data_IF_759696671435
#
_entry.id   IF_759696671435
#
_cell.length_a   1.000
_cell.length_b   1.000
_cell.length_c   1.000
_cell.angle_alpha   90.00
_cell.angle_beta   90.00
_cell.angle_gamma   90.00
#
_symmetry.space_group_name_H-M   'P 1'
#
loop_
_entity.id
_entity.type
_entity.pdbx_description
1 polymer ?
#
# COMPACT_ATOMS: atom_id res chain seq x y z
N UNK A 1 11.66 30.93 -43.04
CA UNK A 1 12.33 29.28 -42.65
C UNK A 1 13.08 29.20 -41.33
N UNK A 2 12.21 28.51 -40.17
CA UNK A 2 12.99 27.82 -39.13
C UNK A 2 12.13 27.28 -38.28
N UNK A 3 12.40 25.80 -38.51
CA UNK A 3 11.53 24.34 -37.85
C UNK A 3 12.24 24.27 -36.65
N UNK A 4 11.45 24.70 -35.70
CA UNK A 4 12.07 24.61 -33.82
C UNK A 4 10.89 23.12 -33.71
N UNK A 5 11.88 21.94 -33.52
CA UNK A 5 11.07 20.66 -32.55
C UNK A 5 11.96 20.79 -31.59
N UNK A 6 10.45 20.49 -30.59
CA UNK A 6 11.49 19.99 -29.18
C UNK A 6 11.92 18.70 -29.01
N UNK A 7 13.78 18.55 -29.25
CA UNK A 7 13.80 17.53 -28.74
C UNK A 7 13.59 16.96 -27.04
N UNK A 8 12.79 15.94 -26.83
CA UNK A 8 12.49 15.09 -25.74
C UNK A 8 14.04 14.70 -25.70
N UNK A 9 14.95 15.25 -24.58
CA UNK A 9 15.75 14.51 -23.96
C UNK A 9 15.61 12.92 -22.86
N UNK A 10 16.62 12.32 -23.30
CA UNK A 10 16.43 10.24 -23.75
C UNK A 10 17.71 10.65 -21.97
N UNK A 11 17.15 10.29 -20.73
CA UNK A 11 17.94 10.33 -19.95
C UNK A 11 19.05 8.90 -20.10
N UNK A 12 20.72 9.31 -20.06
CA UNK A 12 21.30 7.71 -19.98
C UNK A 12 21.87 7.45 -18.81
N UNK A 13 22.26 6.38 -18.56
CA UNK A 13 22.43 5.88 -17.72
C UNK A 13 22.87 6.06 -16.34
N UNK A 14 22.21 6.05 -14.82
CA UNK A 14 22.93 5.82 -13.76
C UNK A 14 23.03 4.23 -13.01
N UNK A 15 24.82 4.25 -13.28
CA UNK A 15 25.34 3.03 -12.52
C UNK A 15 24.76 2.77 -11.29
N UNK A 16 24.12 2.05 -10.48
CA UNK A 16 23.70 2.03 -9.16
C UNK A 16 24.32 0.49 -8.93
N UNK A 17 24.42 0.63 -7.57
CA UNK A 17 25.48 -0.35 -6.84
C UNK A 17 24.45 -1.59 -6.86
N UNK A 18 25.14 -2.92 -7.39
CA UNK A 18 24.90 -4.50 -7.19
C UNK A 18 24.11 -4.96 -5.74
N UNK A 19 22.46 -4.49 -5.37
CA UNK A 19 22.11 -5.29 -4.67
C UNK A 19 21.77 -6.41 -5.02
N UNK A 20 21.86 -7.81 -4.72
CA UNK A 20 21.72 -8.90 -5.03
C UNK A 20 19.78 -8.95 -4.68
N UNK A 21 19.20 -9.22 -5.34
CA UNK A 21 17.66 -9.68 -5.02
C UNK A 21 17.84 -10.96 -4.43
N UNK A 22 16.67 -11.59 -3.52
CA UNK A 22 17.01 -12.89 -2.54
C UNK A 22 15.81 -13.66 -3.99
N UNK A 23 16.39 -15.26 -4.08
CA UNK A 23 15.91 -15.47 -5.19
C UNK A 23 14.33 -15.61 -5.32
N UNK A 24 13.58 -15.35 -6.01
CA UNK A 24 11.92 -15.06 -6.04
C UNK A 24 12.09 -16.91 -6.36
N UNK A 25 11.15 -17.44 -5.53
CA UNK A 25 10.09 -18.88 -5.52
C UNK A 25 8.84 -18.86 -6.67
N UNK A 26 9.04 -18.38 -7.52
CA UNK A 26 7.96 -19.27 -8.87
C UNK A 26 7.51 -20.54 -8.37
N UNK A 27 6.08 -20.14 -8.03
CA UNK A 27 5.04 -21.51 -7.44
C UNK A 27 4.87 -22.75 -9.17
N UNK A 28 5.08 -23.92 -8.62
CA UNK A 28 5.18 -24.83 -9.97
C UNK A 28 3.58 -24.92 -9.77
N UNK A 29 2.78 -25.25 -10.66
CA UNK A 29 1.67 -25.53 -11.05
C UNK A 29 1.43 -27.29 -10.28
N UNK A 30 0.63 -27.08 -9.57
CA UNK A 30 0.22 -27.87 -8.40
C UNK A 30 -0.45 -29.18 -9.72
N UNK A 31 0.43 -30.46 -9.49
CA UNK A 31 -0.42 -31.73 -9.66
C UNK A 31 -1.72 -32.04 -8.76
N UNK A 32 -2.53 -32.07 -9.24
CA UNK A 32 -3.73 -32.77 -8.46
C UNK A 32 -3.29 -34.32 -7.76
N UNK A 33 -3.26 -33.99 -6.18
CA UNK A 33 -2.63 -34.70 -5.03
C UNK A 33 -4.00 -34.86 -4.53
N UNK A 34 -4.66 -36.27 -3.96
CA UNK A 34 -5.52 -36.22 -3.17
C UNK A 34 -5.18 -35.94 -1.89
N UNK A 35 -6.97 -35.06 -1.12
CA UNK A 35 -6.74 -34.69 0.17
C UNK A 35 -6.67 -35.71 1.30
N UNK A 36 -5.56 -35.15 2.16
CA UNK A 36 -5.42 -35.86 3.69
C UNK A 36 -6.72 -35.78 4.11
N UNK A 37 -6.67 -36.98 4.74
CA UNK A 37 -7.78 -36.66 5.93
C UNK A 37 -7.63 -36.46 6.99
N UNK A 38 -8.71 -35.47 7.66
CA UNK A 38 -7.99 -34.75 8.89
C UNK A 38 -8.05 -35.63 10.52
N UNK A 39 -7.12 -35.80 10.97
CA UNK A 39 -7.47 -36.39 12.13
C UNK A 39 -7.96 -36.04 13.00
N UNK A 40 -9.09 -36.70 13.86
CA UNK A 40 -10.48 -36.21 14.39
C UNK A 40 -9.57 -36.45 16.07
N UNK A 41 -10.09 -35.32 16.63
CA UNK A 41 -9.60 -35.47 17.53
C UNK A 41 -10.48 -36.03 19.07
N UNK A 42 -9.64 -36.90 19.29
CA UNK A 42 -9.77 -38.29 20.45
C UNK A 42 -9.73 -37.34 21.60
N UNK A 43 -10.65 -36.77 22.35
CA UNK A 43 -10.50 -36.75 23.60
C UNK A 43 -10.52 -37.90 24.32
N UNK A 44 -9.56 -38.18 24.48
CA UNK A 44 -8.92 -39.32 25.69
C UNK A 44 -9.09 -38.72 26.41
N UNK A 45 -9.85 -39.03 27.60
CA UNK A 45 -9.44 -38.70 29.02
C UNK A 45 -7.76 -39.80 29.63
N UNK A 46 -6.98 -38.56 30.03
CA UNK A 46 -5.99 -39.02 30.27
C UNK A 46 -5.89 -39.52 31.80
N UNK A 47 -6.31 -40.81 31.91
CA UNK A 47 -5.98 -40.93 33.16
C UNK A 47 -4.47 -41.34 33.46
N UNK A 48 -3.88 -41.20 34.66
CA UNK A 48 -2.50 -41.68 35.09
C UNK A 48 -2.38 -43.00 34.67
N UNK A 49 -1.78 -43.79 34.00
CA UNK A 49 -1.01 -45.23 33.97
C UNK A 49 -0.40 -44.79 35.08
N UNK A 50 -0.37 -45.52 36.55
CA UNK A 50 -0.03 -45.92 37.26
C UNK A 50 1.74 -45.88 37.34
N UNK A 51 2.33 -45.13 37.62
CA UNK A 51 4.09 -45.81 37.90
C UNK A 51 3.90 -46.81 38.94
N UNK A 52 3.67 -48.51 38.73
CA UNK A 52 3.93 -48.78 39.62
C UNK A 52 4.29 -50.21 38.91
N UNK A 53 5.61 -50.01 38.08
CA UNK A 53 6.96 -51.32 38.28
C UNK A 53 8.04 -50.93 38.90
N UNK A 54 7.84 -51.68 40.69
CA UNK A 54 9.05 -51.05 41.35
C UNK A 54 10.26 -51.07 40.21
N UNK A 55 11.63 -50.29 40.65
CA UNK A 55 12.90 -50.28 40.25
C UNK A 55 13.57 -51.73 40.47
N UNK A 56 13.46 -52.28 39.21
CA UNK A 56 15.38 -53.09 39.34
C UNK A 56 15.77 -52.02 38.78
N UNK A 57 17.06 -51.90 39.02
CA UNK A 57 17.95 -50.65 38.63
C UNK A 57 18.62 -51.42 37.34
N UNK A 58 18.17 -51.37 36.32
CA UNK A 58 18.21 -52.24 35.04
C UNK A 58 19.50 -51.19 34.76
N UNK A 59 20.10 -51.42 34.09
CA UNK A 59 21.37 -50.43 33.60
C UNK A 59 21.01 -49.62 32.48
N UNK A 60 19.53 -50.11 31.99
CA UNK A 60 19.09 -49.25 30.72
C UNK A 60 18.05 -48.12 31.42
N UNK A 61 18.25 -48.15 32.67
CA UNK A 61 17.48 -46.57 33.27
C UNK A 61 18.53 -45.79 33.13
N UNK A 62 19.84 -46.36 33.53
CA UNK A 62 21.07 -44.57 33.85
C UNK A 62 21.03 -44.45 32.52
N UNK A 63 21.11 -45.41 31.26
CA UNK A 63 20.96 -44.69 30.05
C UNK A 63 19.79 -43.77 29.38
N UNK A 64 18.77 -43.98 30.28
CA UNK A 64 17.54 -43.32 29.82
C UNK A 64 17.58 -41.95 30.95
N UNK A 65 18.34 -42.35 32.27
CA UNK A 65 18.45 -41.18 32.64
C UNK A 65 19.67 -40.11 32.13
N UNK A 66 20.91 -40.46 31.31
CA UNK A 66 21.84 -39.98 31.26
C UNK A 66 21.36 -39.46 29.43
N UNK A 67 20.67 -40.41 28.70
CA UNK A 67 19.56 -39.37 27.43
C UNK A 67 18.71 -38.30 27.68
N UNK A 68 18.30 -37.94 28.66
CA UNK A 68 16.86 -37.25 29.47
C UNK A 68 18.10 -36.12 29.81
N UNK A 69 19.27 -35.86 30.60
CA UNK A 69 19.95 -34.78 31.29
C UNK A 69 20.76 -34.25 29.85
N UNK A 70 21.29 -34.88 28.66
CA UNK A 70 21.59 -34.72 27.97
C UNK A 70 20.51 -33.90 27.11
N UNK A 71 19.01 -34.29 26.77
CA UNK A 71 18.23 -33.52 26.16
C UNK A 71 17.80 -32.15 27.19
N UNK A 72 18.16 -32.32 28.54
CA UNK A 72 17.82 -31.18 29.36
C UNK A 72 18.51 -30.11 28.84
N UNK A 73 20.28 -30.14 28.98
CA UNK A 73 20.98 -29.13 28.50
C UNK A 73 20.99 -29.24 27.09
N UNK A 74 20.69 -29.43 26.36
CA UNK A 74 20.16 -29.20 24.87
C UNK A 74 18.61 -28.37 25.12
N UNK A 75 17.73 -28.50 25.55
CA UNK A 75 16.55 -27.59 25.74
C UNK A 75 16.84 -26.69 27.14
N UNK A 76 17.84 -26.44 27.59
CA UNK A 76 18.40 -25.26 28.48
C UNK A 76 19.41 -24.42 27.70
N UNK A 77 20.21 -24.80 26.69
CA UNK A 77 21.05 -24.02 25.55
C UNK A 77 19.85 -23.19 24.50
N UNK A 78 19.16 -24.27 24.54
CA UNK A 78 18.26 -23.41 23.44
C UNK A 78 17.16 -22.28 24.00
N UNK A 79 16.42 -22.52 25.53
CA UNK A 79 15.80 -21.56 26.33
C UNK A 79 16.76 -20.27 25.99
N UNK A 80 18.10 -20.35 26.36
CA UNK A 80 19.33 -19.20 26.33
C UNK A 80 18.98 -18.47 25.39
N UNK A 81 19.39 -19.54 24.29
CA UNK A 81 18.90 -18.51 22.90
C UNK A 81 17.56 -18.30 22.36
N UNK A 82 16.60 -18.78 22.82
CA UNK A 82 15.40 -17.97 22.29
C UNK A 82 15.14 -16.80 23.63
N UNK A 83 15.82 -16.20 24.81
CA UNK A 83 15.70 -15.54 25.46
C UNK A 83 16.14 -14.28 25.08
N UNK A 84 17.62 -14.72 24.58
CA UNK A 84 18.41 -13.60 23.86
C UNK A 84 17.59 -12.81 22.43
N UNK A 85 16.63 -13.88 21.63
CA UNK A 85 16.12 -13.41 20.37
C UNK A 85 14.92 -13.00 21.05
N UNK A 86 14.07 -12.83 21.89
CA UNK A 86 13.16 -12.40 22.49
C UNK A 86 13.73 -11.05 22.76
N UNK A 87 14.56 -10.89 23.71
CA UNK A 87 14.67 -9.76 24.30
C UNK A 87 15.46 -8.72 22.80
N UNK A 88 16.13 -9.38 21.97
CA UNK A 88 16.31 -8.68 20.42
C UNK A 88 15.04 -7.87 19.75
N UNK A 89 14.15 -8.74 20.11
CA UNK A 89 12.32 -8.44 19.42
C UNK A 89 12.13 -7.46 20.05
N UNK A 90 12.24 -7.95 21.49
CA UNK A 90 11.49 -6.67 22.35
C UNK A 90 12.19 -5.25 21.69
N UNK A 91 13.64 -5.12 21.94
CA UNK A 91 14.29 -3.95 21.25
C UNK A 91 13.77 -3.35 20.06
N UNK A 92 13.29 -4.19 19.23
CA UNK A 92 12.95 -4.10 18.06
C UNK A 92 11.44 -3.63 18.19
N UNK A 93 10.50 -4.15 18.29
CA UNK A 93 8.95 -3.95 18.68
C UNK A 93 9.37 -2.21 19.52
N UNK A 94 10.04 -2.16 20.39
CA UNK A 94 9.97 -0.69 20.76
C UNK A 94 10.37 0.30 20.43
N UNK A 95 11.65 -0.03 19.62
CA UNK A 95 11.67 0.88 18.16
C UNK A 95 10.91 1.17 17.35
N UNK A 96 10.26 -0.12 16.58
CA UNK A 96 9.00 0.00 16.10
C UNK A 96 7.86 0.96 16.68
N UNK A 97 7.34 0.28 17.43
CA UNK A 97 6.42 1.83 18.66
C UNK A 97 6.92 2.80 18.60
N UNK A 98 8.02 3.44 18.70
CA UNK A 98 8.66 4.35 18.94
C UNK A 98 8.37 5.33 17.40
N UNK A 99 8.69 4.24 16.21
CA UNK A 99 8.43 4.60 14.86
C UNK A 99 7.29 5.48 15.04
N UNK A 100 6.41 4.22 14.97
CA UNK A 100 5.12 4.57 14.79
C UNK A 100 4.17 5.60 15.93
N UNK A 101 4.94 5.95 17.06
CA UNK A 101 4.07 7.08 17.61
C UNK A 101 4.36 7.99 17.10
N UNK A 102 5.70 8.61 16.57
CA UNK A 102 6.48 9.73 15.79
C UNK A 102 5.88 9.98 14.79
N UNK A 103 5.21 8.88 13.63
CA UNK A 103 4.67 8.77 12.59
C UNK A 103 2.95 9.39 13.00
N UNK A 104 2.21 9.09 13.60
CA UNK A 104 1.06 9.27 14.66
C UNK A 104 1.14 10.58 15.20
N UNK A 105 1.85 10.75 15.42
CA UNK A 105 2.12 12.10 16.47
C UNK A 105 2.82 13.58 15.19
N UNK A 106 3.46 13.16 14.12
CA UNK A 106 3.46 13.90 12.94
C UNK A 106 2.43 13.87 11.84
N UNK A 107 1.37 13.14 11.67
CA UNK A 107 0.39 12.66 11.03
C UNK A 107 -0.71 13.90 11.84
N UNK A 108 -0.81 14.88 11.61
CA UNK A 108 -2.01 15.42 11.82
C UNK A 108 -3.44 15.56 11.05
N UNK A 109 -3.39 14.45 11.17
CA UNK A 109 -5.15 14.25 10.77
C UNK A 109 -6.32 14.96 10.24
N UNK A 110 -6.64 15.84 11.47
CA UNK A 110 -7.47 16.99 11.74
C UNK A 110 -6.60 17.97 10.59
N UNK A 111 -5.90 18.33 10.70
CA UNK A 111 -4.90 19.36 9.52
C UNK A 111 -5.30 18.46 8.61
N UNK A 112 -5.00 17.77 7.69
CA UNK A 112 -5.04 17.00 6.46
C UNK A 112 -6.39 17.30 6.31
N UNK A 113 -7.30 16.78 7.17
CA UNK A 113 -9.04 16.91 7.01
C UNK A 113 -9.50 18.08 6.66
N UNK A 114 -8.75 19.15 7.40
CA UNK A 114 -9.29 20.69 7.01
C UNK A 114 -8.56 20.97 5.62
N UNK A 115 -7.42 20.48 5.37
CA UNK A 115 -6.98 21.28 3.99
C UNK A 115 -7.64 20.48 2.82
N UNK A 116 -8.38 19.15 2.98
CA UNK A 116 -9.24 18.39 2.13
C UNK A 116 -10.28 19.03 1.90
N UNK A 117 -11.13 19.42 3.09
CA UNK A 117 -12.55 19.70 2.79
C UNK A 117 -12.45 21.35 2.36
N UNK A 118 -11.11 22.01 2.49
CA UNK A 118 -10.69 23.61 2.12
C UNK A 118 -10.15 23.58 0.45
N UNK A 119 -9.73 22.22 0.14
CA UNK A 119 -9.67 22.37 -1.19
C UNK A 119 -10.69 21.79 -2.05
N UNK A 120 -11.83 20.84 -1.36
CA UNK A 120 -13.35 20.52 -2.02
C UNK A 120 -13.96 22.01 -2.30
N UNK A 121 -14.34 23.20 -1.47
CA UNK A 121 -14.87 24.31 -1.39
C UNK A 121 -14.39 24.85 -2.54
N UNK A 122 -12.99 25.23 -2.61
CA UNK A 122 -12.56 25.76 -3.98
C UNK A 122 -12.91 24.82 -5.38
N UNK A 123 -12.81 23.82 -5.21
CA UNK A 123 -13.27 22.82 -6.15
C UNK A 123 -14.47 23.10 -6.85
N UNK A 124 -15.79 22.97 -5.84
CA UNK A 124 -16.92 23.00 -5.64
C UNK A 124 -17.14 24.58 -6.63
N UNK A 125 -16.54 25.90 -5.74
CA UNK A 125 -16.65 27.00 -5.75
C UNK A 125 -15.81 27.27 -7.14
N UNK A 126 -15.30 26.48 -8.34
CA UNK A 126 -14.76 26.72 -9.83
C UNK A 126 -16.08 26.58 -10.04
N UNK A 127 -16.74 27.19 -11.35
CA UNK A 127 -17.48 27.17 -12.16
C UNK A 127 -17.20 25.74 -13.05
N UNK A 128 -18.32 25.17 -12.54
CA UNK A 128 -18.43 23.61 -13.59
C UNK A 128 -18.35 23.63 -15.12
N UNK A 129 -17.32 23.01 -15.63
CA UNK A 129 -17.52 22.54 -17.04
C UNK A 129 -18.59 22.70 -17.63
N UNK A 130 -19.64 22.17 -17.19
CA UNK A 130 -20.92 22.33 -18.12
C UNK A 130 -21.60 23.84 -17.70
N UNK A 131 -21.22 24.78 -16.99
CA UNK A 131 -21.54 26.02 -16.86
C UNK A 131 -20.78 27.21 -17.54
N UNK A 132 -19.27 26.50 -18.19
CA UNK A 132 -18.63 26.95 -19.17
C UNK A 132 -19.23 26.59 -20.16
N UNK A 133 -19.76 25.58 -20.48
CA UNK A 133 -20.25 24.89 -21.90
C UNK A 133 -21.36 25.79 -21.92
N UNK A 134 -22.15 25.71 -21.31
CA UNK A 134 -23.85 26.57 -21.01
C UNK A 134 -23.49 27.97 -22.04
N UNK A 135 -22.46 28.89 -21.10
CA UNK A 135 -22.23 30.29 -20.97
C UNK A 135 -21.58 29.97 -22.88
N UNK A 136 -20.64 29.56 -23.08
CA UNK A 136 -20.21 29.65 -24.48
C UNK A 136 -21.05 28.90 -25.53
N UNK A 137 -22.50 28.50 -25.72
CA UNK A 137 -23.44 28.09 -25.88
C UNK A 137 -24.29 29.38 -26.22
N UNK A 138 -25.12 30.02 -24.81
CA UNK A 138 -25.89 31.14 -24.87
C UNK A 138 -24.83 32.60 -25.77
N UNK A 139 -23.71 32.71 -25.49
CA UNK A 139 -22.80 33.50 -26.07
C UNK A 139 -22.49 33.60 -27.56
N UNK A 140 -22.70 32.16 -27.69
CA UNK A 140 -22.30 31.99 -29.48
C UNK A 140 -23.43 32.12 -30.10
N UNK A 141 -25.30 31.72 -30.06
CA UNK A 141 -25.90 31.95 -30.31
C UNK A 141 -26.51 33.37 -29.89
N UNK A 142 -26.03 34.34 -28.97
CA UNK A 142 -26.15 35.67 -28.76
C UNK A 142 -25.36 36.74 -30.15
N UNK A 143 -24.25 36.01 -30.08
CA UNK A 143 -23.35 36.68 -31.32
C UNK A 143 -24.13 36.47 -32.86
N UNK A 144 -23.80 35.06 -32.92
CA UNK A 144 -24.84 35.12 -34.57
C UNK A 144 -26.13 35.94 -34.64
N UNK A 145 -26.65 35.99 -33.50
CA UNK A 145 -28.38 36.90 -33.52
C UNK A 145 -27.95 38.50 -34.26
N UNK A 146 -26.91 38.56 -33.52
CA UNK A 146 -26.21 40.29 -33.18
C UNK A 146 -25.43 40.12 -34.48
N UNK A 147 -25.07 39.22 -34.93
CA UNK A 147 -24.06 39.61 -36.16
C UNK A 147 -24.83 39.68 -37.48
N UNK A 148 -26.34 38.64 -37.58
CA UNK A 148 -27.57 38.51 -38.66
C UNK A 148 -28.26 40.13 -38.92
N UNK A 149 -28.24 40.80 -37.03
CA UNK A 149 -29.02 42.02 -37.10
C UNK A 149 -27.81 42.77 -38.06
N UNK A 150 -27.06 43.04 -37.21
CA UNK A 150 -25.87 43.77 -37.93
C UNK A 150 -25.70 43.76 -39.76
N UNK A 151 -25.39 42.71 -40.09
CA UNK A 151 -25.58 42.38 -41.23
C UNK A 151 -26.88 42.62 -42.23
N UNK A 152 -28.27 42.94 -41.46
CA UNK A 152 -29.60 42.61 -42.41
C UNK A 152 -29.79 44.33 -41.80
N UNK A 153 -29.71 45.14 -40.70
CA UNK A 153 -30.40 46.30 -40.64
C UNK A 153 -29.49 47.18 -40.78
N UNK A 154 -28.08 46.73 -40.93
CA UNK A 154 -26.99 47.79 -40.63
C UNK A 154 -26.31 48.55 -39.38
N UNK A 155 -25.69 48.82 -39.06
CA UNK A 155 -24.61 49.65 -38.06
C UNK A 155 -25.20 50.92 -38.45
N UNK A 156 -26.50 51.22 -37.69
CA UNK A 156 -26.69 52.81 -37.74
C UNK A 156 -25.71 54.04 -37.47
N UNK A 157 -24.47 54.38 -38.34
CA UNK A 157 -23.92 55.22 -38.44
C UNK A 157 -22.06 54.88 -38.76
N UNK A 158 -21.75 53.63 -39.19
CA UNK A 158 -20.49 53.18 -39.56
C UNK A 158 -20.37 53.05 -40.80
N UNK A 159 -21.49 52.47 -41.97
CA UNK A 159 -21.61 52.73 -43.11
C UNK A 159 -22.19 53.57 -43.92
N UNK A 160 -22.76 54.59 -43.39
CA UNK A 160 -23.63 55.76 -44.06
C UNK A 160 -22.80 56.76 -44.92
N UNK A 161 -21.61 56.62 -44.43
CA UNK A 161 -20.74 57.45 -45.60
C UNK A 161 -19.24 57.39 -45.94
N UNK A 162 -19.81 55.93 -47.10
CA UNK A 162 -18.63 55.39 -47.83
C UNK A 162 -18.75 54.38 -49.25
N UNK A 163 -20.43 54.95 -49.52
CA UNK A 163 -20.88 55.20 -50.97
C UNK A 163 -20.90 56.47 -51.49
N UNK A 164 -20.09 56.61 -52.44
CA UNK A 164 -20.23 57.47 -52.92
C UNK A 164 -21.16 57.30 -54.02
N UNK A 165 -22.39 58.42 -54.28
CA UNK A 165 -23.38 58.24 -55.32
C UNK A 165 -23.04 58.29 -56.60
#
# INVERSE_FOLDING_TARGET
MAKIEPTVMSPAPTDAPAVTPPPAFSPAPAAATQPPAAPAVIVGSAVPASAETAAKSDPRQLDQLSRIEEKAARIEEKFARYEAVLTRAEASLERSAHKVDAAAGTMDFAAIRNEIAALRNRIDATPRAGTLFMTAIVTSVLTVILTILVLKFGVPGLFGGLLPR
#
